data_IF_879308665467
#
_entry.id   IF_879308665467
#
_cell.length_a   1.000
_cell.length_b   1.000
_cell.length_c   1.000
_cell.angle_alpha   90.00
_cell.angle_beta   90.00
_cell.angle_gamma   90.00
#
_symmetry.space_group_name_H-M   'P 1'
#
loop_
_entity.id
_entity.type
_entity.pdbx_description
1 polymer ?
#
# COMPACT_ATOMS: atom_id res chain seq x y z
N UNK A 1 -1.13 7.49 -6.67
CA UNK A 1 -1.46 8.37 -6.77
C UNK A 1 -1.26 8.76 -8.64
N UNK A 2 -1.91 8.61 -9.86
CA UNK A 2 -1.58 8.86 -11.07
C UNK A 2 -1.33 10.19 -11.52
N UNK A 3 -0.62 10.44 -12.44
CA UNK A 3 -0.27 12.19 -12.24
C UNK A 3 -1.62 12.74 -13.40
N UNK A 4 -2.81 12.44 -13.81
CA UNK A 4 -4.02 12.97 -14.33
C UNK A 4 -3.89 11.72 -16.03
N UNK A 5 -2.70 11.43 -16.37
CA UNK A 5 -2.35 10.54 -17.69
C UNK A 5 -2.42 9.11 -16.82
N UNK A 6 -2.23 8.61 -16.01
CA UNK A 6 -2.13 7.52 -14.71
C UNK A 6 -3.01 7.36 -13.99
N UNK A 7 -3.66 6.19 -13.60
CA UNK A 7 -4.68 5.59 -13.37
C UNK A 7 -4.40 5.89 -11.50
N UNK A 8 -5.09 5.89 -11.23
CA UNK A 8 -4.85 6.10 -9.15
C UNK A 8 -5.16 4.65 -8.60
N UNK A 9 -4.18 3.81 -7.87
CA UNK A 9 -4.34 2.54 -7.19
C UNK A 9 -4.55 2.82 -5.70
N UNK A 10 -5.02 1.82 -5.18
CA UNK A 10 -5.25 1.94 -3.86
C UNK A 10 -5.66 0.39 -3.28
N UNK A 11 -4.67 -0.20 -2.23
CA UNK A 11 -5.13 -1.48 -1.40
C UNK A 11 -5.18 -1.19 -0.07
N UNK A 12 -5.96 -1.80 0.86
CA UNK A 12 -6.38 -2.08 1.84
C UNK A 12 -6.06 -3.45 2.64
N UNK A 13 -5.24 -3.23 3.78
CA UNK A 13 -4.65 -4.63 4.30
C UNK A 13 -5.26 -4.62 5.62
N UNK A 14 -5.89 -5.99 5.71
CA UNK A 14 -6.06 -6.75 7.50
C UNK A 14 -4.64 -6.74 7.91
N UNK A 15 -3.97 -6.27 9.05
CA UNK A 15 -2.76 -6.80 9.68
C UNK A 15 -2.83 -7.20 10.91
N UNK A 16 -1.73 -8.06 11.09
CA UNK A 16 -1.03 -8.78 11.77
C UNK A 16 0.53 -8.89 12.44
N UNK A 17 0.79 -9.03 13.85
CA UNK A 17 2.26 -9.34 13.95
C UNK A 17 3.17 -9.84 12.73
N UNK A 18 2.35 -10.94 12.02
CA UNK A 18 2.85 -11.87 11.35
C UNK A 18 2.57 -11.52 9.45
N UNK A 19 1.17 -11.10 9.23
CA UNK A 19 0.36 -11.35 8.09
C UNK A 19 -0.02 -10.37 8.03
N UNK A 20 0.19 -9.79 6.49
CA UNK A 20 -0.26 -8.67 5.33
C UNK A 20 -1.61 -9.04 4.96
N UNK A 21 -2.42 -9.21 5.08
CA UNK A 21 -3.61 -9.82 4.16
C UNK A 21 -3.93 -8.61 3.05
N UNK A 22 -4.09 -8.42 1.93
CA UNK A 22 -4.96 -7.61 0.75
C UNK A 22 -6.22 -7.92 0.83
N UNK A 23 -7.39 -7.71 1.78
CA UNK A 23 -8.42 -7.37 1.70
C UNK A 23 -9.44 -7.06 0.68
N UNK A 24 -8.76 -5.82 0.22
CA UNK A 24 -9.50 -4.59 -1.19
C UNK A 24 -8.34 -3.93 -1.47
N UNK A 25 -8.59 -4.03 -3.08
CA UNK A 25 -7.92 -2.98 -3.81
C UNK A 25 -8.69 -2.46 -4.81
N UNK A 26 -8.48 -0.97 -5.47
CA UNK A 26 -9.07 -0.56 -6.65
C UNK A 26 -8.29 0.65 -7.38
N UNK A 27 -8.61 0.24 -8.79
CA UNK A 27 -7.90 0.90 -9.56
C UNK A 27 -9.39 2.03 -10.24
N UNK A 28 -8.67 3.53 -10.23
CA UNK A 28 -9.65 4.69 -11.18
C UNK A 28 -9.06 5.36 -11.77
N UNK A 29 -9.38 5.98 -12.77
CA UNK A 29 -8.74 7.00 -13.61
C UNK A 29 -10.20 8.11 -13.28
N UNK A 30 -9.48 8.50 -12.58
CA UNK A 30 -10.36 9.80 -11.77
C UNK A 30 -9.82 11.34 -11.26
N UNK A 31 -9.93 12.20 -11.74
CA UNK A 31 -9.67 13.96 -10.41
C UNK A 31 -9.26 13.40 -9.36
N UNK A 32 -8.53 14.00 -8.92
CA UNK A 32 -7.25 13.69 -7.53
C UNK A 32 -8.83 13.68 -6.46
N UNK A 33 -9.53 14.68 -6.58
CA UNK A 33 -10.46 15.09 -5.28
C UNK A 33 -11.94 13.82 -5.23
N UNK A 34 -12.14 13.34 -6.53
CA UNK A 34 -13.14 12.16 -6.85
C UNK A 34 -12.36 10.64 -6.08
N UNK A 35 -10.91 11.12 -6.75
CA UNK A 35 -10.09 9.72 -6.06
C UNK A 35 -10.65 9.74 -4.64
N UNK A 36 -10.02 10.94 -3.85
CA UNK A 36 -10.24 11.42 -2.55
C UNK A 36 -11.73 11.02 -1.90
N UNK A 37 -12.40 11.41 -2.35
CA UNK A 37 -13.91 10.50 -1.79
C UNK A 37 -14.06 9.41 -1.90
N UNK A 38 -13.36 8.29 -2.98
CA UNK A 38 -13.62 7.10 -2.87
C UNK A 38 -12.63 6.30 -1.79
N UNK A 39 -11.88 6.88 -1.36
CA UNK A 39 -10.82 6.72 -0.24
C UNK A 39 -10.93 6.93 1.33
N UNK A 40 -11.83 8.00 1.16
CA UNK A 40 -12.94 8.51 2.32
C UNK A 40 -14.26 7.41 2.39
N UNK A 41 -14.34 7.17 1.31
CA UNK A 41 -15.25 5.97 1.51
C UNK A 41 -15.33 4.09 2.07
N UNK A 42 -13.97 4.11 1.29
CA UNK A 42 -13.16 2.90 1.47
C UNK A 42 -12.72 2.67 2.90
N UNK A 43 -12.01 4.10 3.33
CA UNK A 43 -11.39 3.81 4.42
C UNK A 43 -12.11 3.81 5.56
N UNK A 44 -13.64 4.39 5.49
CA UNK A 44 -14.66 4.19 6.40
C UNK A 44 -15.44 2.80 6.17
N UNK A 45 -15.60 2.49 5.18
CA UNK A 45 -16.59 0.94 5.10
C UNK A 45 -15.05 -0.10 5.77
N UNK A 46 -14.29 0.34 6.16
CA UNK A 46 -13.05 -0.57 6.51
C UNK A 46 -12.96 -0.46 7.73
N UNK A 47 -13.69 0.15 8.59
CA UNK A 47 -13.50 0.40 10.30
C UNK A 47 -13.13 1.58 10.44
N UNK A 48 -12.26 2.53 9.61
CA UNK A 48 -11.56 4.14 9.22
C UNK A 48 -10.17 3.35 9.84
N UNK A 49 -9.55 2.91 8.06
CA UNK A 49 -8.73 2.31 8.06
C UNK A 49 -7.16 3.23 8.22
N UNK A 50 -6.09 3.41 8.42
CA UNK A 50 -5.29 4.31 8.69
C UNK A 50 -5.10 4.67 7.36
N UNK A 51 -5.20 5.68 6.39
CA UNK A 51 -4.59 5.87 4.86
C UNK A 51 -3.10 6.46 4.98
N UNK A 52 -2.49 6.08 4.05
CA UNK A 52 -1.30 6.27 4.04
C UNK A 52 -0.65 7.07 2.40
N UNK A 53 -1.04 8.36 2.00
CA UNK A 53 -1.01 8.57 0.83
C UNK A 53 0.12 9.21 0.66
N UNK A 54 1.24 8.78 -0.38
CA UNK A 54 2.11 9.70 -0.98
C UNK A 54 2.25 11.02 -1.05
N UNK A 55 2.48 12.08 -0.32
CA UNK A 55 2.54 13.24 -0.88
C UNK A 55 3.27 13.89 -1.86
N UNK A 56 3.07 13.19 -2.73
CA UNK A 56 3.52 13.79 -4.42
C UNK A 56 2.78 14.87 -4.93
N UNK A 57 3.04 15.78 -5.95
CA UNK A 57 1.74 16.94 -6.02
C UNK A 57 0.49 16.27 -6.14
N UNK A 58 0.24 15.59 -6.99
CA UNK A 58 -1.12 15.02 -7.20
C UNK A 58 -1.65 14.09 -5.82
N UNK A 59 -1.10 13.58 -4.92
CA UNK A 59 -1.29 12.88 -3.95
C UNK A 59 -1.51 14.07 -2.51
N UNK A 60 -1.06 15.27 -2.78
CA UNK A 60 -1.14 16.67 -2.26
C UNK A 60 -2.87 16.78 -2.33
N UNK A 61 -3.58 16.73 -3.75
CA UNK A 61 -5.10 17.25 -3.83
C UNK A 61 -5.75 16.07 -3.35
N UNK A 62 -5.55 14.80 -3.25
CA UNK A 62 -6.22 13.70 -2.36
C UNK A 62 -6.08 13.82 -0.81
N UNK A 63 -4.94 14.36 -0.38
CA UNK A 63 -4.89 14.54 0.86
C UNK A 63 -5.81 15.47 1.58
N UNK A 64 -5.43 16.84 0.88
CA UNK A 64 -6.42 17.69 0.81
C UNK A 64 -8.01 17.58 0.82
N UNK A 65 -8.34 17.06 0.19
CA UNK A 65 -10.19 16.25 -0.03
C UNK A 65 -10.25 15.69 1.25
N UNK A 66 -9.51 14.85 1.94
CA UNK A 66 -9.43 13.76 3.03
C UNK A 66 -9.34 14.31 3.65
N UNK A 67 -8.56 15.65 4.47
CA UNK A 67 -8.34 16.47 5.24
C UNK A 67 -10.46 17.47 5.54
N UNK A 68 -10.25 17.67 4.43
CA UNK A 68 -11.52 18.40 4.08
C UNK A 68 -12.89 17.77 4.53
N UNK A 69 -12.94 16.38 4.57
CA UNK A 69 -13.71 15.61 4.57
C UNK A 69 -13.50 14.50 6.23
N UNK A 70 -12.63 15.49 6.85
CA UNK A 70 -12.67 15.36 7.77
C UNK A 70 -12.51 13.45 8.19
N UNK A 71 -11.64 13.18 7.30
CA UNK A 71 -11.07 11.78 7.76
C UNK A 71 -9.94 11.17 8.81
N UNK A 72 -11.09 10.64 9.72
CA UNK A 72 -10.02 10.11 11.17
C UNK A 72 -8.72 10.22 11.53
N UNK A 73 -8.24 8.99 10.46
CA UNK A 73 -6.99 8.51 10.50
C UNK A 73 -5.88 8.65 9.25
N UNK A 74 -5.46 9.72 9.10
CA UNK A 74 -4.18 9.91 8.23
C UNK A 74 -2.98 9.92 8.64
N UNK A 75 -1.89 9.01 7.75
CA UNK A 75 -0.64 9.03 8.18
C UNK A 75 0.08 10.59 8.10
N UNK A 76 0.87 10.95 8.93
CA UNK A 76 1.83 12.16 8.96
C UNK A 76 3.41 11.81 8.80
N UNK A 77 4.14 12.06 8.15
CA UNK A 77 5.40 12.26 8.07
C UNK A 77 5.84 13.06 9.05
N UNK A 78 6.70 12.56 9.97
CA UNK A 78 7.18 13.59 11.32
C UNK A 78 8.53 14.00 10.42
N UNK A 79 8.92 15.79 10.77
CA UNK A 79 9.99 16.58 10.14
C UNK A 79 10.88 16.64 11.31
N UNK A 80 11.80 16.84 10.83
CA UNK A 80 12.85 17.01 12.10
C UNK A 80 12.74 18.90 12.35
N UNK A 81 11.72 19.51 12.00
CA UNK A 81 11.54 20.80 11.74
C UNK A 81 10.55 20.69 13.55
N UNK A 82 9.71 19.50 13.58
CA UNK A 82 8.69 19.61 14.65
C UNK A 82 7.62 19.50 13.97
N UNK A 83 7.09 20.10 12.43
CA UNK A 83 6.33 20.13 11.65
C UNK A 83 5.39 19.18 11.13
N UNK A 84 5.13 18.00 11.71
CA UNK A 84 4.48 17.18 10.92
C UNK A 84 3.60 17.75 9.60
N UNK A 85 3.94 16.53 8.10
CA UNK A 85 3.12 16.74 7.29
C UNK A 85 2.76 15.66 6.58
N UNK A 86 0.98 15.80 6.33
CA UNK A 86 -0.06 15.08 6.44
C UNK A 86 0.66 14.09 4.71
N UNK A 87 0.49 12.26 4.81
CA UNK A 87 0.99 11.46 3.49
C UNK A 87 2.30 11.61 4.06
N UNK A 88 2.65 10.28 3.30
CA UNK A 88 3.86 9.94 3.25
C UNK A 88 4.94 10.71 2.24
N UNK A 89 6.12 10.82 2.66
CA UNK A 89 7.19 11.16 2.07
C UNK A 89 8.25 10.61 1.30
N UNK A 90 8.50 10.10 0.34
CA UNK A 90 9.48 9.57 -0.50
C UNK A 90 10.52 10.25 -1.14
N UNK A 91 11.57 10.04 -0.27
CA UNK A 91 13.05 10.68 -0.52
C UNK A 91 13.56 10.48 -1.99
N UNK A 92 14.81 11.07 -2.03
CA UNK A 92 15.59 10.10 -3.06
C UNK A 92 16.29 9.29 -3.09
N UNK A 93 16.95 7.94 -3.31
CA UNK A 93 17.22 6.62 -2.98
C UNK A 93 16.67 5.78 -2.09
N UNK A 94 15.24 6.33 -1.73
CA UNK A 94 14.23 5.39 -0.75
C UNK A 94 13.80 3.89 -1.93
N UNK A 95 13.82 4.34 -3.21
CA UNK A 95 13.12 3.46 -4.02
C UNK A 95 13.66 2.06 -3.79
N UNK A 96 15.16 1.96 -3.98
CA UNK A 96 15.76 0.54 -3.47
C UNK A 96 15.32 -0.20 -2.16
N UNK A 97 15.46 0.79 -1.02
CA UNK A 97 14.38 0.25 0.35
C UNK A 97 13.35 -0.41 0.15
N UNK A 98 12.39 0.50 -0.61
CA UNK A 98 10.71 0.21 -0.69
C UNK A 98 10.75 -1.70 -1.27
N UNK A 99 11.53 -1.53 -2.24
CA UNK A 99 11.21 -2.76 -3.28
C UNK A 99 12.00 -3.87 -2.78
N UNK A 100 13.25 -3.79 -1.72
CA UNK A 100 13.87 -4.82 -0.43
C UNK A 100 12.88 -5.27 -0.18
N UNK A 101 12.14 -4.10 0.98
CA UNK A 101 11.07 -4.87 1.57
C UNK A 101 9.96 -5.40 1.40
N UNK A 102 9.38 -4.77 0.18
CA UNK A 102 8.04 -5.50 -0.45
C UNK A 102 8.67 -7.00 -1.22
N UNK A 103 10.15 -7.05 -1.57
CA UNK A 103 10.46 -8.57 -2.06
C UNK A 103 10.61 -9.47 -1.29
N UNK A 104 10.92 -8.83 0.68
CA UNK A 104 10.92 -9.39 1.59
C UNK A 104 9.85 -9.94 2.43
N UNK A 105 8.95 -9.17 1.79
CA UNK A 105 7.60 -9.66 2.32
C UNK A 105 6.85 -10.60 2.04
N UNK A 106 7.30 -10.79 0.36
CA UNK A 106 6.74 -11.69 -0.62
C UNK A 106 7.75 -13.06 0.04
N UNK A 107 8.80 -12.79 -0.14
CA UNK A 107 9.78 -14.22 -0.12
C UNK A 107 9.54 -15.11 0.95
N UNK A 108 9.24 -14.36 2.38
CA UNK A 108 8.63 -14.60 3.57
C UNK A 108 7.03 -14.81 3.80
N UNK A 109 6.56 -15.10 2.88
CA UNK A 109 4.92 -15.31 2.76
C UNK A 109 4.30 -14.45 3.98
N UNK A 110 4.30 -13.38 4.23
CA UNK A 110 3.70 -12.08 5.01
C UNK A 110 3.04 -11.51 4.20
N UNK A 111 3.34 -11.27 3.03
CA UNK A 111 1.98 -10.65 2.28
C UNK A 111 1.17 -11.76 1.48
N UNK A 112 -0.69 -11.71 1.72
CA UNK A 112 -1.23 -12.46 0.95
C UNK A 112 -1.69 -11.57 -0.10
N UNK A 113 -1.84 -12.15 -1.24
CA UNK A 113 -2.38 -10.95 -1.93
C UNK A 113 -3.51 -12.34 -3.06
N UNK A 114 -4.74 -11.59 -3.17
CA UNK A 114 -5.86 -12.40 -3.68
C UNK A 114 -6.07 -12.04 -5.14
N UNK A 115 -5.44 -11.24 -6.07
CA UNK A 115 -6.01 -9.96 -7.32
C UNK A 115 -5.21 -10.36 -8.11
N UNK A 116 -5.07 -10.93 -9.28
CA UNK A 116 -4.29 -10.83 -10.30
C UNK A 116 -3.93 -9.68 -10.65
N UNK A 117 -4.41 -8.60 -11.14
CA UNK A 117 -3.88 -7.24 -11.30
C UNK A 117 -2.62 -7.32 -10.76
N UNK A 118 -2.80 -7.20 -9.49
CA UNK A 118 -1.48 -6.54 -8.39
C UNK A 118 -0.74 -7.87 -8.64
N UNK A 119 -0.64 -9.05 -8.92
CA UNK A 119 0.35 -10.23 -9.18
C UNK A 119 0.56 -9.75 -10.01
N UNK A 120 0.24 -9.44 -11.65
CA UNK A 120 0.61 -9.32 -13.30
C UNK A 120 1.39 -7.81 -12.74
N UNK A 121 1.04 -6.90 -12.18
CA UNK A 121 2.34 -5.67 -11.99
C UNK A 121 3.36 -5.75 -11.20
N UNK A 122 3.10 -7.35 -10.15
CA UNK A 122 4.17 -7.11 -9.32
C UNK A 122 5.27 -8.01 -10.70
N UNK A 123 4.98 -9.31 -11.30
CA UNK A 123 5.60 -10.00 -12.07
C UNK A 123 6.35 -9.54 -12.96
N UNK A 124 6.11 -7.85 -13.08
CA UNK A 124 6.17 -7.11 -14.02
C UNK A 124 7.60 -5.76 -13.89
N UNK A 125 7.56 -5.85 -12.34
CA UNK A 125 8.00 -5.35 -12.11
C UNK A 125 9.66 -5.52 -12.17
N UNK A 126 10.50 -4.96 -12.48
CA UNK A 126 12.06 -5.00 -12.84
C UNK A 126 13.24 -3.77 -12.58
N UNK A 127 14.32 -3.88 -12.06
CA UNK A 127 15.40 -2.71 -12.17
C UNK A 127 15.83 -3.07 -13.45
N UNK A 128 15.95 -2.12 -14.03
CA UNK A 128 16.63 -1.46 -15.35
C UNK A 128 17.97 -1.60 -15.03
N UNK A 129 18.84 -1.69 -16.22
CA UNK A 129 20.15 -1.60 -16.46
C UNK A 129 20.95 -0.50 -15.80
N UNK A 130 20.31 0.68 -15.78
CA UNK A 130 20.45 1.92 -15.08
C UNK A 130 20.31 1.55 -13.73
N UNK A 131 19.54 0.56 -13.16
CA UNK A 131 19.57 0.72 -11.74
C UNK A 131 18.22 1.27 -11.43
N UNK A 132 17.56 1.87 -12.00
CA UNK A 132 15.66 2.30 -11.89
C UNK A 132 14.99 1.46 -11.27
N UNK A 133 14.03 1.41 -10.73
CA UNK A 133 12.96 0.69 -10.93
C UNK A 133 11.42 0.96 -11.45
N UNK A 134 10.64 0.11 -11.98
CA UNK A 134 9.75 0.29 -12.57
C UNK A 134 8.78 -0.60 -13.25
N UNK A 135 7.67 -0.87 -13.96
CA UNK A 135 7.69 -1.94 -14.58
C UNK A 135 7.95 -1.91 -16.07
N UNK A 136 8.03 -3.19 -16.66
CA UNK A 136 8.66 -3.84 -18.00
C UNK A 136 7.56 -3.17 -18.81
N UNK A 137 8.49 -2.57 -20.12
CA UNK A 137 7.75 -2.16 -21.12
C UNK A 137 6.69 -1.19 -20.93
N UNK A 138 5.49 -1.59 -21.59
CA UNK A 138 4.06 -0.48 -21.20
C UNK A 138 3.11 -1.29 -20.24
N UNK A 139 3.70 -2.39 -19.25
CA UNK A 139 3.25 -2.82 -17.87
C UNK A 139 2.91 -1.20 -17.01
N UNK A 140 2.31 -1.52 -16.06
CA UNK A 140 1.65 -0.47 -15.21
C UNK A 140 2.61 -1.13 -13.68
N UNK A 141 2.58 -0.14 -12.76
CA UNK A 141 3.08 -0.17 -11.30
C UNK A 141 2.38 0.48 -10.59
N UNK A 142 0.76 0.87 -10.56
CA UNK A 142 0.56 1.67 -9.45
C UNK A 142 0.25 0.91 -7.96
N UNK A 143 0.08 -0.49 -8.32
CA UNK A 143 -0.13 -1.11 -6.93
C UNK A 143 0.93 -1.64 -6.50
N UNK A 144 2.41 -1.85 -7.28
CA UNK A 144 3.29 -2.26 -6.88
C UNK A 144 3.53 -1.15 -5.60
N UNK A 145 3.66 0.34 -5.76
CA UNK A 145 3.81 1.35 -5.44
C UNK A 145 2.64 1.46 -4.25
N UNK A 146 1.25 1.26 -4.32
CA UNK A 146 0.43 1.18 -2.83
C UNK A 146 0.84 0.29 -1.81
N UNK A 147 1.58 -0.93 -2.46
CA UNK A 147 2.38 -2.32 -1.91
C UNK A 147 3.62 -1.78 -0.91
N UNK A 148 4.26 -0.70 -1.51
CA UNK A 148 5.02 -0.17 -0.93
C UNK A 148 5.03 0.32 0.50
N UNK A 149 3.97 1.75 -0.51
CA UNK A 149 3.53 2.50 1.13
C UNK A 149 2.93 1.72 1.88
N UNK A 150 2.09 0.75 2.24
CA UNK A 150 1.36 0.12 3.05
C UNK A 150 2.42 -0.78 3.52
N UNK A 151 3.50 -1.35 3.53
CA UNK A 151 4.67 -1.77 4.29
C UNK A 151 5.73 -0.71 4.90
N UNK A 152 5.84 0.26 4.73
CA UNK A 152 6.49 1.33 5.59
C UNK A 152 5.32 2.24 6.69
N UNK A 153 4.24 2.15 6.09
CA UNK A 153 2.96 2.54 6.96
C UNK A 153 3.25 1.59 8.80
N UNK A 154 3.07 0.35 8.14
CA UNK A 154 3.09 -0.90 8.95
C UNK A 154 4.16 -0.36 10.16
N UNK A 155 5.62 -0.52 9.60
CA UNK A 155 6.80 -0.12 10.68
C UNK A 155 6.22 0.97 11.21
N UNK A 156 5.20 1.97 11.12
CA UNK A 156 5.80 2.87 11.78
C UNK A 156 4.28 2.90 12.84
N UNK A 157 3.71 1.89 12.48
CA UNK A 157 2.67 1.51 13.65
C UNK A 157 3.48 0.38 14.20
N UNK A 158 4.06 0.39 15.57
CA UNK A 158 4.78 -0.37 16.76
C UNK A 158 4.02 -1.16 17.16
N UNK A 159 2.49 -0.47 17.48
CA UNK A 159 1.61 -1.35 18.58
C UNK A 159 1.43 -2.55 17.60
N UNK A 160 1.01 -2.45 16.38
CA UNK A 160 0.72 -3.55 15.77
C UNK A 160 1.84 -5.14 16.11
N UNK A 161 3.37 -4.12 15.91
CA UNK A 161 4.22 -5.46 16.26
C UNK A 161 4.27 -5.99 17.68
N UNK A 162 3.63 -5.49 18.55
CA UNK A 162 3.73 -5.69 20.07
C UNK A 162 2.26 -6.37 19.87
N UNK A 163 1.20 -6.64 19.49
CA UNK A 163 0.37 -7.69 19.96
C UNK A 163 0.44 -9.01 19.56
N UNK A 164 0.02 -9.97 20.91
CA UNK A 164 0.39 -11.18 20.77
C UNK A 164 0.06 -11.89 19.86
N UNK A 165 0.96 -12.98 19.37
CA UNK A 165 0.57 -13.56 18.01
C UNK A 165 0.26 -15.04 18.42
N UNK A 166 -0.70 -15.37 18.37
CA UNK A 166 -1.47 -16.91 18.53
C UNK A 166 -0.89 -17.88 17.87
N UNK A 167 0.59 -18.42 18.10
CA UNK A 167 0.39 -19.82 17.48
C UNK A 167 -0.29 -20.73 17.49
N UNK A 168 -1.29 -20.88 16.92
CA UNK A 168 -2.53 -21.91 16.74
C UNK A 168 -1.47 -23.33 16.19
N UNK A 169 -1.41 -24.08 17.60
CA UNK A 169 -1.03 -25.38 17.58
C UNK A 169 -2.14 -26.43 16.52
N UNK A 170 -1.28 -26.70 15.56
CA UNK A 170 -1.77 -27.63 14.84
C UNK A 170 -1.37 -27.91 13.06
N UNK A 171 -0.61 -28.91 12.76
CA UNK A 171 -0.39 -29.06 11.27
C UNK A 171 -1.64 -28.23 10.08
N UNK A 172 -0.91 -27.81 9.26
CA UNK A 172 -1.67 -27.23 8.57
C UNK A 172 -2.08 -28.12 7.71
N UNK A 173 -3.65 -28.50 7.49
CA UNK A 173 -4.33 -29.41 6.50
C UNK A 173 -4.50 -29.21 5.84
N UNK A 174 -3.88 -29.35 4.35
CA UNK A 174 -4.41 -28.96 2.64
C UNK A 174 -5.35 -29.81 2.71
N UNK A 175 -6.27 -28.72 2.55
CA UNK A 175 -7.46 -28.96 1.90
C UNK A 175 -7.02 -29.02 0.03
N UNK A 176 -6.76 -30.15 -0.36
CA UNK A 176 -6.61 -30.00 -1.69
C UNK A 176 -8.22 -30.00 -2.42
N UNK A 177 -9.07 -28.57 -3.01
CA UNK A 177 -9.87 -28.80 -3.70
C UNK A 177 -9.59 -29.47 -4.99
N UNK A 178 -10.14 -30.45 -5.28
CA UNK A 178 -10.41 -31.18 -6.19
C UNK A 178 -11.26 -30.79 -7.07
N UNK A 179 -11.26 -29.92 -7.93
CA UNK A 179 -12.39 -29.66 -9.03
C UNK A 179 -12.83 -30.78 -9.83
N UNK A 180 -13.63 -31.63 -9.35
CA UNK A 180 -14.54 -32.66 -10.29
C UNK A 180 -15.02 -31.24 -11.38
#
# INVERSE_FOLDING_TARGET
TGDGEDDSAFVIAAVTPSIIEIICNGRRKLPEPEYGEILNTKGRDYGEALAIVEAAPVGKVTIGTLEKLKYPKLYKTKRKSGDDVTGWTVRPGMKAMLVSELSEAIRNRSLIIHDVDIIEQLMSYIQDEKGNYGAAGRARDDYVSALMLLIQGIKEMPFIMSLPTIKLKGTPVKETYVRT
#
